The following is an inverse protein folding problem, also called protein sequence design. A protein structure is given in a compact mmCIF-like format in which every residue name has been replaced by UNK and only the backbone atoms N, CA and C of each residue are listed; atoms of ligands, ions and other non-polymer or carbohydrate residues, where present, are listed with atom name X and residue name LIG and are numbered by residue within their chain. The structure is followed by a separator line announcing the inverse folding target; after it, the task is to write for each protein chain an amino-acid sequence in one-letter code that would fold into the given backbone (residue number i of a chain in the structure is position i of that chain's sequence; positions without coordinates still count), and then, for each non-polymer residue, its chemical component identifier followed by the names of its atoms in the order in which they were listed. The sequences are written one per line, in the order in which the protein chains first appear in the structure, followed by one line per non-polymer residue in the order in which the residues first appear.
data_IF_061819060222
#
_entry.id   IF_061819060222
#
_cell.length_a   1.000
_cell.length_b   1.000
_cell.length_c   1.000
_cell.angle_alpha   90.00
_cell.angle_beta   90.00
_cell.angle_gamma   90.00
#
_symmetry.space_group_name_H-M   'P 1'
#
loop_
_entity.id
_entity.type
_entity.pdbx_description
1 polymer ?
#
# COMPACT_ATOMS: atom_id res chain seq x y z
N UNK A 1 -42.64 -2.38 -10.13
CA UNK A 1 -42.07 -1.66 -8.82
C UNK A 1 -42.00 -3.06 -8.33
N UNK A 2 -40.21 -3.95 -8.53
CA UNK A 2 -39.35 -5.08 -7.99
C UNK A 2 -37.99 -4.86 -7.99
N UNK A 3 -37.24 -5.05 -6.64
CA UNK A 3 -36.25 -5.23 -6.07
C UNK A 3 -35.01 -3.79 -6.41
N UNK A 4 -35.05 -3.30 -5.73
CA UNK A 4 -33.61 -2.56 -4.93
C UNK A 4 -32.98 -3.13 -3.87
N UNK A 5 -33.95 -4.27 -3.59
CA UNK A 5 -33.32 -5.45 -2.28
C UNK A 5 -32.18 -6.00 -2.51
N UNK A 6 -32.11 -6.77 -3.95
CA UNK A 6 -31.52 -7.60 -4.14
C UNK A 6 -29.65 -7.05 -4.94
N UNK A 7 -29.48 -5.76 -5.35
CA UNK A 7 -28.87 -5.17 -5.56
C UNK A 7 -27.86 -4.82 -4.16
N UNK A 8 -28.60 -4.70 -2.91
CA UNK A 8 -27.65 -4.61 -2.06
C UNK A 8 -27.06 -5.66 -1.18
N UNK A 9 -27.92 -7.35 -1.52
CA UNK A 9 -27.61 -8.39 -0.94
C UNK A 9 -26.15 -9.07 -1.97
N UNK A 10 -26.42 -8.57 -3.19
CA UNK A 10 -25.37 -8.98 -3.98
C UNK A 10 -24.22 -8.18 -3.67
N UNK A 11 -23.46 -6.67 -3.63
CA UNK A 11 -22.85 -6.38 -3.40
C UNK A 11 -21.88 -6.95 -1.82
N UNK A 12 -22.65 -7.19 -0.60
CA UNK A 12 -22.50 -8.11 0.42
C UNK A 12 -21.61 -9.36 0.32
N UNK A 13 -22.35 -10.12 -0.72
CA UNK A 13 -21.61 -11.47 -0.85
C UNK A 13 -20.72 -11.65 -1.79
N UNK A 14 -20.27 -10.54 -2.79
CA UNK A 14 -19.51 -10.76 -3.13
C UNK A 14 -17.96 -10.13 -2.07
N UNK A 15 -18.46 -9.14 -1.08
CA UNK A 15 -17.27 -8.66 -0.26
C UNK A 15 -17.20 -10.10 0.59
N UNK A 16 -17.77 -11.17 0.89
CA UNK A 16 -17.89 -12.19 2.30
C UNK A 16 -17.09 -13.36 1.29
N UNK A 17 -17.39 -13.66 -0.12
CA UNK A 17 -16.65 -14.78 -0.61
C UNK A 17 -15.11 -14.31 -0.66
N UNK A 18 -14.43 -13.56 -0.98
CA UNK A 18 -13.42 -12.84 -0.87
C UNK A 18 -12.58 -13.15 0.29
N UNK A 19 -13.40 -13.12 1.21
CA UNK A 19 -13.11 -12.57 2.90
C UNK A 19 -12.95 -14.63 2.89
N UNK A 20 -13.89 -15.42 2.58
CA UNK A 20 -13.88 -16.96 2.60
C UNK A 20 -12.79 -17.74 2.31
N UNK A 21 -12.35 -17.28 0.98
CA UNK A 21 -11.71 -17.94 -0.13
C UNK A 21 -9.82 -18.05 0.38
N UNK A 22 -9.76 -17.16 1.73
CA UNK A 22 -8.51 -16.62 1.57
C UNK A 22 -7.92 -17.46 3.00
N UNK A 23 -8.60 -18.61 3.44
CA UNK A 23 -8.40 -19.57 4.92
C UNK A 23 -7.17 -20.86 4.47
N UNK A 24 -6.89 -20.95 2.81
CA UNK A 24 -6.23 -22.38 2.79
C UNK A 24 -4.74 -22.03 2.50
N UNK A 25 -4.32 -22.45 3.43
CA UNK A 25 -3.08 -23.09 3.96
C UNK A 25 -1.51 -22.02 3.58
N UNK A 26 -1.34 -21.40 4.72
CA UNK A 26 0.41 -20.74 4.40
C UNK A 26 0.73 -20.86 5.89
N UNK A 27 1.69 -21.16 5.78
CA UNK A 27 2.65 -21.08 7.17
C UNK A 27 2.73 -20.17 7.67
N UNK A 28 2.87 -19.31 9.09
CA UNK A 28 3.21 -18.08 10.13
C UNK A 28 4.25 -17.62 10.19
N UNK A 29 4.79 -16.57 8.67
CA UNK A 29 5.81 -15.79 8.97
C UNK A 29 5.56 -14.26 9.13
N UNK A 30 6.04 -14.14 10.44
CA UNK A 30 6.11 -13.27 11.41
C UNK A 30 6.24 -11.80 10.54
N UNK A 31 5.95 -10.51 10.64
CA UNK A 31 5.74 -9.52 9.66
C UNK A 31 5.85 -8.21 9.82
N UNK A 32 5.73 -6.86 9.63
CA UNK A 32 5.90 -5.84 9.45
C UNK A 32 5.28 -4.35 9.14
N UNK A 33 4.66 -3.51 9.69
CA UNK A 33 3.67 -2.16 9.00
C UNK A 33 4.12 -1.43 7.92
N UNK A 34 4.09 -1.50 6.68
CA UNK A 34 4.12 -0.61 5.63
C UNK A 34 3.11 -0.47 4.70
N UNK A 35 2.79 0.93 3.82
CA UNK A 35 1.78 0.77 2.10
C UNK A 35 2.22 -0.37 2.12
N UNK A 36 1.28 -1.18 0.80
CA UNK A 36 1.62 -1.55 0.10
C UNK A 36 2.28 -1.12 -1.05
N UNK A 37 3.52 -1.50 -1.27
CA UNK A 37 4.17 -0.66 -3.07
C UNK A 37 3.14 -0.92 -3.56
N UNK A 38 3.10 0.73 -4.68
CA UNK A 38 2.35 0.57 -5.63
C UNK A 38 2.79 0.22 -6.55
N UNK A 39 2.34 -1.21 -7.04
CA UNK A 39 2.85 -2.04 -8.01
C UNK A 39 2.86 -1.51 -9.33
N UNK A 40 3.68 -1.21 -9.89
CA UNK A 40 4.31 -0.46 -11.19
C UNK A 40 3.39 -0.87 -12.27
N UNK A 41 2.62 0.80 -12.16
CA UNK A 41 2.31 0.89 -14.35
C UNK A 41 3.23 1.02 -15.22
N UNK A 42 3.90 -0.52 -15.65
CA UNK A 42 4.52 -0.40 -16.77
C UNK A 42 4.08 0.13 -17.95
N UNK A 43 4.37 1.57 -18.27
CA UNK A 43 4.06 1.66 -19.47
C UNK A 43 4.92 1.57 -20.55
N UNK A 44 5.03 0.57 -21.62
CA UNK A 44 5.33 0.90 -22.67
C UNK A 44 4.15 -0.01 -23.48
N UNK A 45 3.27 0.25 -23.17
CA UNK A 45 2.45 -0.95 -24.92
C UNK A 45 1.49 0.14 -24.63
N UNK A 46 0.64 0.29 -26.08
CA UNK A 46 -0.77 1.07 -26.02
C UNK A 46 -1.77 0.60 -25.22
N UNK A 47 -1.98 1.61 -24.40
CA UNK A 47 -2.94 0.84 -23.00
C UNK A 47 -4.17 0.49 -23.55
N UNK A 48 -4.75 1.05 -25.01
CA UNK A 48 -5.90 0.40 -26.02
C UNK A 48 -6.02 -0.86 -26.29
N UNK A 49 -4.65 -1.43 -26.50
CA UNK A 49 -4.43 -2.95 -26.68
C UNK A 49 -4.32 -4.01 -25.50
N UNK A 50 -4.15 -3.43 -24.47
CA UNK A 50 -4.09 -3.92 -22.80
C UNK A 50 -5.07 -5.23 -22.95
N UNK A 51 -5.20 -6.36 -22.31
CA UNK A 51 -6.43 -6.84 -22.00
C UNK A 51 -6.99 -6.22 -21.61
N UNK A 52 -8.37 -6.42 -21.40
CA UNK A 52 -9.33 -5.69 -20.54
C UNK A 52 -9.53 -6.58 -19.43
N UNK A 53 -9.21 -7.26 -19.04
CA UNK A 53 -9.02 -8.24 -17.84
C UNK A 53 -7.40 -9.14 -17.46
N UNK A 54 -7.52 -9.03 -16.47
CA UNK A 54 -6.06 -9.96 -16.59
C UNK A 54 -6.40 -10.61 -14.94
N UNK A 55 -5.85 -11.98 -14.78
CA UNK A 55 -5.53 -12.61 -13.16
C UNK A 55 -4.59 -13.49 -12.97
N UNK A 56 -4.40 -13.44 -11.98
CA UNK A 56 -2.68 -13.92 -11.71
C UNK A 56 -2.36 -13.75 -10.00
N UNK A 57 -1.10 -13.55 -9.91
CA UNK A 57 -0.33 -13.40 -8.60
C UNK A 57 0.28 -12.35 -9.31
N UNK A 58 0.68 -11.69 -7.45
CA UNK A 58 2.27 -11.05 -7.58
C UNK A 58 2.60 -11.87 -6.14
N UNK A 59 4.24 -11.74 -6.12
CA UNK A 59 4.67 -11.82 -5.50
C UNK A 59 5.81 -11.55 -5.04
N UNK A 60 6.60 -11.21 -4.03
CA UNK A 60 8.14 -10.49 -3.16
C UNK A 60 8.58 -10.57 -2.38
N UNK A 61 9.98 -10.06 -2.19
CA UNK A 61 10.19 -10.44 -1.18
C UNK A 61 11.45 -9.00 -0.76
N UNK A 62 11.41 -8.57 0.20
CA UNK A 62 12.64 -7.69 0.92
C UNK A 62 12.87 -7.34 2.31
N UNK A 63 14.08 -6.92 2.59
CA UNK A 63 14.11 -6.48 3.84
C UNK A 63 13.29 -4.89 4.46
N UNK A 64 12.66 -5.13 5.34
CA UNK A 64 11.36 -4.41 5.93
C UNK A 64 11.56 -4.20 7.23
N UNK A 65 11.30 -2.41 7.69
CA UNK A 65 11.38 -2.00 8.86
C UNK A 65 10.48 -3.15 9.78
N UNK A 66 10.70 -2.79 11.16
CA UNK A 66 9.28 -3.69 11.88
C UNK A 66 8.17 -2.57 12.14
N UNK A 67 8.45 -1.15 11.96
CA UNK A 67 7.15 -0.72 11.75
C UNK A 67 7.99 1.26 11.62
N UNK A 68 7.60 1.82 11.40
CA UNK A 68 7.82 3.31 10.92
C UNK A 68 8.33 3.90 12.48
N UNK A 69 9.70 4.05 12.56
CA UNK A 69 10.74 4.32 13.80
C UNK A 69 11.27 3.14 14.28
N UNK A 70 11.68 1.65 13.48
CA UNK A 70 11.90 1.22 14.21
C UNK A 70 13.61 0.63 14.13
N UNK A 71 14.49 0.33 14.78
CA UNK A 71 15.91 0.18 14.39
C UNK A 71 16.04 -1.98 13.90
N UNK A 72 14.71 -2.32 13.73
CA UNK A 72 15.20 -3.39 13.40
C UNK A 72 14.44 -3.47 12.17
N UNK A 73 14.82 -4.61 11.39
CA UNK A 73 14.34 -4.73 10.01
C UNK A 73 14.16 -6.20 9.61
N UNK A 74 13.40 -7.20 8.99
CA UNK A 74 13.70 -8.41 9.31
C UNK A 74 13.59 -9.10 7.58
N UNK A 75 14.08 -9.40 6.77
CA UNK A 75 13.53 -10.22 5.91
C UNK A 75 11.71 -10.57 5.71
N UNK A 76 11.46 -9.94 4.29
CA UNK A 76 9.78 -10.78 4.57
C UNK A 76 8.99 -10.50 3.04
N UNK A 77 8.55 -11.79 2.96
CA UNK A 77 8.07 -11.96 2.09
C UNK A 77 6.02 -12.08 1.52
N UNK A 78 6.23 -11.98 0.85
CA UNK A 78 4.22 -12.20 0.42
C UNK A 78 4.09 -12.90 -0.90
N UNK A 79 2.92 -13.54 -0.90
CA UNK A 79 2.07 -13.80 -2.63
C UNK A 79 0.85 -13.65 -2.17
N UNK A 80 0.19 -12.93 -3.03
CA UNK A 80 -1.57 -12.44 -3.22
C UNK A 80 -1.59 -12.75 -4.42
N UNK A 81 -3.21 -13.16 -4.33
CA UNK A 81 -3.77 -12.71 -5.83
C UNK A 81 -3.68 -11.57 -6.52
N UNK A 82 -4.00 -11.33 -7.64
CA UNK A 82 -3.89 -10.24 -8.49
C UNK A 82 -4.89 -10.32 -9.23
N UNK A 83 -5.88 -9.42 -9.33
CA UNK A 83 -6.68 -8.92 -10.40
C UNK A 83 -7.06 -7.89 -10.94
N UNK A 84 -6.39 -7.49 -12.55
CA UNK A 84 -6.53 -6.38 -13.59
C UNK A 84 -7.99 -5.88 -13.93
N UNK A 85 -8.64 -5.03 -13.95
CA UNK A 85 -9.37 -4.70 -15.01
C UNK A 85 -9.38 -3.39 -15.25
N UNK A 86 -9.60 -3.05 -16.65
CA UNK A 86 -9.03 -2.08 -17.22
C UNK A 86 -10.46 -1.69 -17.99
N UNK A 87 -11.41 -1.81 -17.89
CA UNK A 87 -12.61 -1.23 -17.90
C UNK A 87 -12.80 0.18 -18.35
N UNK A 88 -13.81 0.83 -18.95
CA UNK A 88 -14.05 2.25 -19.45
C UNK A 88 -14.61 3.19 -18.47
N UNK A 89 -15.07 2.41 -17.43
CA UNK A 89 -15.98 3.17 -15.71
C UNK A 89 -15.08 2.93 -14.62
N UNK A 90 -15.09 1.03 -14.43
CA UNK A 90 -13.78 1.07 -13.08
C UNK A 90 -12.87 0.12 -13.71
N UNK A 91 -11.60 0.43 -13.20
CA UNK A 91 -10.12 0.17 -13.34
C UNK A 91 -9.30 -0.35 -12.07
N UNK A 92 -9.71 -1.73 -11.87
CA UNK A 92 -9.01 -2.02 -10.80
C UNK A 92 -7.37 -2.52 -11.20
N UNK A 93 -6.22 -2.17 -10.57
CA UNK A 93 -5.48 -1.99 -11.18
C UNK A 93 -4.01 -2.14 -9.73
N UNK A 94 -2.71 -2.18 -10.18
CA UNK A 94 -1.97 -2.05 -8.93
C UNK A 94 -1.43 -1.17 -8.24
N UNK A 95 -1.95 0.50 -8.27
CA UNK A 95 -1.95 1.31 -8.03
C UNK A 95 -3.23 1.29 -7.00
N UNK A 96 -4.26 0.63 -7.15
CA UNK A 96 -5.79 0.78 -6.83
C UNK A 96 -7.43 0.50 -7.44
N UNK A 97 -8.37 0.56 -6.73
CA UNK A 97 -9.36 0.12 -7.70
C UNK A 97 -10.04 2.14 -7.84
N UNK A 98 -9.29 2.24 -9.54
CA UNK A 98 -9.77 3.14 -10.18
C UNK A 98 -11.51 3.44 -10.52
N UNK A 99 -12.37 3.65 -9.81
CA UNK A 99 -13.55 4.18 -9.92
C UNK A 99 -13.36 5.24 -10.80
N UNK A 100 -13.89 5.84 -12.28
CA UNK A 100 -13.67 6.99 -13.33
C UNK A 100 -15.32 7.54 -13.02
N UNK A 101 -15.38 7.67 -11.63
CA UNK A 101 -16.65 8.12 -11.51
C UNK A 101 -17.49 9.59 -11.82
N UNK A 102 -15.86 10.41 -11.89
CA UNK A 102 -15.81 11.36 -12.39
C UNK A 102 -14.81 11.92 -13.48
N UNK A 103 -14.63 12.34 -14.58
CA UNK A 103 -14.09 12.47 -15.44
C UNK A 103 -13.80 13.56 -16.29
N UNK A 104 -13.32 14.90 -14.86
CA UNK A 104 -12.58 16.35 -15.36
C UNK A 104 -11.30 15.67 -16.02
N UNK A 105 -10.73 16.96 -17.05
CA UNK A 105 -9.59 16.66 -17.50
C UNK A 105 -8.59 16.56 -16.69
N UNK A 106 -8.20 17.14 -15.68
CA UNK A 106 -6.92 16.86 -14.79
C UNK A 106 -7.32 16.42 -13.19
N UNK A 107 -8.56 15.86 -13.18
CA UNK A 107 -8.45 15.38 -11.90
C UNK A 107 -9.48 14.02 -12.11
N UNK A 108 -9.00 13.15 -11.49
CA UNK A 108 -10.11 12.02 -11.06
C UNK A 108 -9.84 11.21 -9.83
N UNK A 109 -10.79 10.44 -9.64
CA UNK A 109 -11.20 9.90 -8.46
C UNK A 109 -11.04 8.05 -8.17
N UNK A 110 -10.12 7.59 -6.45
CA UNK A 110 -9.89 6.38 -7.15
C UNK A 110 -9.77 5.53 -5.29
N UNK A 111 -9.98 4.49 -5.20
CA UNK A 111 -9.95 3.90 -3.95
C UNK A 111 -8.96 3.00 -3.94
N UNK A 112 -7.69 3.33 -2.92
CA UNK A 112 -6.58 3.19 -2.93
C UNK A 112 -6.29 2.03 -2.03
N UNK A 113 -5.34 1.09 -1.71
CA UNK A 113 -5.44 0.52 -0.64
C UNK A 113 -3.95 0.01 -0.21
N UNK A 114 -3.35 -0.48 0.97
CA UNK A 114 -2.48 -0.60 1.68
C UNK A 114 -2.33 -2.09 2.23
N UNK A 115 -0.86 -2.43 2.39
CA UNK A 115 -0.83 -3.91 3.11
C UNK A 115 0.42 -4.10 3.90
N UNK A 116 0.47 -3.51 4.77
CA UNK A 116 1.33 -3.87 6.09
C UNK A 116 1.73 -4.98 6.63
N UNK A 117 2.85 -5.80 6.60
CA UNK A 117 2.99 -6.68 7.60
C UNK A 117 3.02 -6.81 8.60
N UNK A 118 2.78 -7.69 9.81
CA UNK A 118 2.42 -7.68 11.34
C UNK A 118 3.60 -7.12 12.45
N UNK A 119 4.44 -7.82 13.39
CA UNK A 119 5.45 -7.56 14.13
C UNK A 119 5.63 -8.19 15.22
N UNK A 120 6.53 -9.52 15.40
CA UNK A 120 6.29 -10.61 16.67
C UNK A 120 7.57 -10.68 17.35
N UNK A 121 8.34 -10.60 16.47
CA UNK A 121 9.95 -10.25 17.10
C UNK A 121 10.41 -8.76 17.28
N UNK A 122 10.36 -7.86 18.00
CA UNK A 122 11.62 -6.55 17.79
C UNK A 122 11.99 -6.28 19.28
N UNK A 123 12.85 -6.20 19.76
CA UNK A 123 13.54 -5.56 21.10
C UNK A 123 13.06 -4.76 22.04
N UNK A 124 12.59 -3.08 21.05
CA UNK A 124 12.17 -2.18 21.57
C UNK A 124 10.68 -2.57 22.34
N UNK A 125 10.07 -3.73 21.39
CA UNK A 125 9.02 -4.29 21.74
C UNK A 125 8.49 -5.22 22.31
N UNK A 126 9.62 -5.87 23.11
CA UNK A 126 9.69 -7.01 23.94
C UNK A 126 8.58 -6.66 25.66
N UNK A 127 7.73 -7.81 25.83
CA UNK A 127 6.89 -7.63 26.86
C UNK A 127 5.41 -7.01 26.28
N UNK A 128 5.35 -6.60 25.01
CA UNK A 128 4.05 -5.46 24.91
C UNK A 128 3.38 -6.66 23.43
N UNK A 129 2.33 -6.19 23.42
CA UNK A 129 1.65 -7.25 22.21
C UNK A 129 2.41 -6.86 21.06
N UNK A 130 2.54 -8.13 19.73
CA UNK A 130 2.71 -8.05 18.72
C UNK A 130 2.13 -6.81 18.17
N UNK A 131 2.90 -6.63 16.69
CA UNK A 131 1.80 -5.99 16.26
C UNK A 131 0.84 -7.10 15.26
N UNK A 132 -0.27 -6.81 14.67
CA UNK A 132 -0.50 -8.00 13.93
C UNK A 132 -0.75 -6.90 12.36
N UNK A 133 -0.88 -8.10 11.64
CA UNK A 133 -0.90 -7.56 9.49
C UNK A 133 -1.93 -6.12 10.01
N UNK A 134 -1.68 -4.97 8.85
CA UNK A 134 -2.54 -3.91 9.05
C UNK A 134 -2.88 -3.99 7.44
N UNK A 135 -4.25 -3.44 7.48
CA UNK A 135 -4.54 -3.57 6.22
C UNK A 135 -5.32 -2.05 6.10
N UNK A 136 -4.89 -0.92 4.83
CA UNK A 136 -5.75 0.17 5.05
C UNK A 136 -6.53 -0.05 3.44
N UNK A 137 -7.77 0.50 3.56
CA UNK A 137 -8.38 1.28 2.12
C UNK A 137 -9.17 2.34 2.57
N UNK A 138 -9.29 3.24 1.61
CA UNK A 138 -10.19 4.34 0.89
C UNK A 138 -10.05 5.29 0.24
N UNK A 139 -10.49 6.41 0.14
CA UNK A 139 -10.44 6.95 -1.48
C UNK A 139 -9.58 7.74 -1.31
N UNK A 140 -9.11 8.03 -2.74
CA UNK A 140 -7.86 8.71 -3.60
C UNK A 140 -8.33 9.52 -4.12
N UNK A 141 -8.09 10.84 -4.40
CA UNK A 141 -8.14 11.88 -5.66
C UNK A 141 -6.58 12.21 -6.05
N UNK A 142 -6.92 12.00 -7.52
CA UNK A 142 -5.06 12.61 -8.16
C UNK A 142 -5.72 13.60 -9.03
N UNK A 143 -4.69 14.57 -8.92
CA UNK A 143 -4.91 15.78 -9.41
C UNK A 143 -3.38 15.96 -10.65
N UNK A 144 -3.65 15.72 -11.78
CA UNK A 144 -2.79 15.48 -13.12
C UNK A 144 -2.32 16.93 -13.57
N UNK A 145 -3.20 17.98 -13.49
CA UNK A 145 -2.96 19.37 -14.17
C UNK A 145 -1.50 19.68 -14.03
N UNK A 146 -0.64 19.08 -13.15
CA UNK A 146 0.90 19.66 -13.16
C UNK A 146 1.70 18.97 -14.26
N UNK A 147 1.35 17.71 -14.94
CA UNK A 147 1.47 17.05 -16.49
C UNK A 147 1.86 17.61 -17.37
N UNK A 148 1.10 18.63 -17.40
CA UNK A 148 1.26 19.73 -18.70
C UNK A 148 2.39 20.84 -18.81
N UNK A 149 3.01 21.11 -17.62
CA UNK A 149 4.61 20.96 -17.58
C UNK A 149 5.40 20.12 -17.92
N UNK A 150 6.85 20.22 -18.28
CA UNK A 150 7.35 19.36 -18.95
C UNK A 150 8.25 18.83 -17.87
N UNK A 151 8.12 17.51 -17.62
CA UNK A 151 8.36 16.76 -16.45
C UNK A 151 7.66 16.83 -15.02
N UNK A 152 6.25 17.58 -15.67
CA UNK A 152 5.41 17.56 -14.15
C UNK A 152 4.95 16.43 -13.28
N UNK A 153 4.53 16.16 -11.74
CA UNK A 153 3.86 15.06 -11.19
C UNK A 153 2.89 15.06 -11.10
N UNK A 154 2.17 13.89 -10.94
CA UNK A 154 0.54 13.30 -10.68
C UNK A 154 1.08 13.92 -8.83
N UNK A 155 -0.09 14.56 -8.72
CA UNK A 155 -0.24 14.30 -6.73
C UNK A 155 -1.39 13.63 -6.37
N UNK A 156 -1.21 12.75 -5.44
CA UNK A 156 -2.31 11.68 -5.76
C UNK A 156 -2.48 12.48 -3.60
N UNK A 157 -4.19 12.47 -3.24
CA UNK A 157 -4.24 13.20 -1.93
C UNK A 157 -5.37 11.32 -1.23
N UNK A 158 -4.53 10.59 -0.63
CA UNK A 158 -5.01 9.50 0.36
C UNK A 158 -5.40 9.77 1.70
N UNK A 159 -6.69 9.07 1.44
CA UNK A 159 -7.18 9.03 2.70
C UNK A 159 -7.42 7.50 3.07
N UNK A 160 -6.90 6.56 4.17
CA UNK A 160 -7.36 5.27 4.11
C UNK A 160 -7.70 5.28 5.56
N UNK A 161 -8.76 4.37 6.01
CA UNK A 161 -8.81 3.87 7.08
C UNK A 161 -8.36 2.21 7.29
N UNK A 162 -7.29 1.81 8.51
CA UNK A 162 -6.59 1.12 8.54
C UNK A 162 -7.35 -0.03 9.65
N UNK A 163 -7.32 -1.52 9.48
CA UNK A 163 -7.77 -2.33 10.14
C UNK A 163 -6.22 -3.37 10.61
N UNK A 164 -6.13 -4.14 11.34
CA UNK A 164 -5.20 -4.99 11.90
C UNK A 164 -5.67 -6.37 12.16
N UNK A 165 -5.15 -7.52 11.34
CA UNK A 165 -5.16 -8.81 11.74
C UNK A 165 -4.75 -9.92 12.29
N UNK A 166 -4.71 -10.62 12.58
CA UNK A 166 -3.69 -12.48 12.64
C UNK A 166 -3.90 -13.30 12.41
N UNK A 167 -5.48 -13.27 11.39
CA UNK A 167 -6.48 -13.79 10.46
C UNK A 167 -7.34 -14.65 11.42
N UNK A 168 -7.50 -14.13 12.83
CA UNK A 168 -8.60 -14.82 13.64
C UNK A 168 -9.53 -13.43 13.96
N UNK A 169 -8.88 -12.39 14.20
CA UNK A 169 -9.24 -11.27 14.73
C UNK A 169 -9.54 -10.50 14.20
N UNK A 170 -10.04 -8.99 13.73
CA UNK A 170 -10.09 -7.52 13.09
C UNK A 170 -10.36 -6.92 14.10
N UNK A 171 -9.62 -5.72 14.05
CA UNK A 171 -9.37 -4.66 15.04
C UNK A 171 -9.27 -3.28 14.30
N UNK A 172 -9.93 -2.36 14.20
CA UNK A 172 -10.20 -0.93 13.86
C UNK A 172 -8.77 -0.30 14.25
N UNK A 173 -7.59 0.45 13.70
CA UNK A 173 -6.68 1.32 13.63
C UNK A 173 -6.66 2.28 13.50
N UNK A 174 -7.78 3.11 13.41
CA UNK A 174 -7.93 4.42 12.84
C UNK A 174 -7.55 4.77 11.80
N UNK A 175 -6.98 6.03 11.04
CA UNK A 175 -7.46 6.57 9.95
C UNK A 175 -5.58 6.96 9.87
N UNK A 176 -5.36 7.19 8.28
CA UNK A 176 -3.95 7.89 8.15
C UNK A 176 -4.54 8.90 6.76
N UNK A 177 -3.85 10.20 6.77
CA UNK A 177 -3.97 10.82 5.33
C UNK A 177 -2.67 11.23 4.65
N UNK A 178 -2.16 11.20 3.57
CA UNK A 178 -1.44 10.28 2.48
C UNK A 178 -1.37 11.20 1.40
N UNK A 179 -0.96 12.64 1.42
CA UNK A 179 -0.50 13.14 0.07
C UNK A 179 0.59 12.70 -0.45
N UNK A 180 0.82 12.50 -2.03
CA UNK A 180 2.00 12.30 -2.48
C UNK A 180 2.12 12.76 -3.84
N UNK A 181 3.76 13.27 -4.47
CA UNK A 181 3.69 14.19 -5.33
C UNK A 181 4.58 12.53 -6.07
N UNK A 182 4.40 12.07 -7.08
CA UNK A 182 4.27 11.45 -8.02
C UNK A 182 5.00 11.52 -9.95
N UNK A 183 6.11 11.38 -9.92
CA UNK A 183 7.17 11.49 -11.05
C UNK A 183 6.91 9.71 -11.68
N UNK A 184 7.22 10.12 -13.03
CA UNK A 184 6.92 8.90 -13.50
C UNK A 184 7.61 9.29 -14.70
N UNK A 185 9.00 8.12 -15.26
CA UNK A 185 9.78 8.51 -16.70
C UNK A 185 10.05 6.90 -16.97
N UNK A 186 9.59 6.72 -18.41
CA UNK A 186 9.47 6.10 -19.58
C UNK A 186 9.40 6.29 -20.71
N UNK A 187 11.00 5.69 -21.76
CA UNK A 187 11.63 4.83 -20.97
C UNK A 187 13.02 5.43 -20.29
N UNK A 188 13.41 4.52 -19.90
CA UNK A 188 14.60 4.81 -18.87
C UNK A 188 15.94 4.50 -19.38
N UNK A 189 17.09 5.57 -19.47
CA UNK A 189 18.45 5.53 -19.73
C UNK A 189 18.17 4.27 -21.04
N UNK A 190 17.81 4.56 -21.87
CA UNK A 190 17.85 3.00 -23.39
C UNK A 190 16.36 1.81 -22.90
N UNK A 191 16.32 1.98 -21.45
CA UNK A 191 15.90 0.62 -21.05
C UNK A 191 14.29 0.83 -21.33
N UNK A 192 13.53 -0.23 -21.85
CA UNK A 192 12.19 -0.32 -21.85
C UNK A 192 11.66 -0.84 -20.09
N UNK A 193 11.69 0.23 -19.73
CA UNK A 193 11.57 0.23 -17.83
C UNK A 193 10.61 1.26 -17.66
N UNK A 194 10.01 1.33 -16.90
CA UNK A 194 8.99 2.47 -16.07
C UNK A 194 10.31 3.01 -14.66
N UNK A 195 10.35 4.04 -14.51
CA UNK A 195 10.81 4.57 -12.86
C UNK A 195 9.72 5.42 -12.54
N UNK A 196 9.54 5.05 -11.10
CA UNK A 196 8.86 6.24 -10.23
C UNK A 196 9.06 6.18 -8.96
N UNK A 197 8.86 7.91 -8.80
CA UNK A 197 9.91 8.51 -7.90
C UNK A 197 8.49 9.19 -7.04
N UNK A 198 8.51 8.80 -5.97
CA UNK A 198 7.35 9.22 -4.95
C UNK A 198 7.67 10.10 -3.90
N UNK A 199 7.40 11.21 -3.11
CA UNK A 199 7.87 12.07 -1.97
C UNK A 199 5.87 11.58 -1.07
N UNK A 200 6.35 11.75 -0.27
CA UNK A 200 4.58 10.56 0.43
C UNK A 200 4.40 11.05 1.88
N UNK A 201 4.63 12.52 2.37
CA UNK A 201 4.44 12.76 3.81
C UNK A 201 2.66 11.97 4.03
N UNK A 202 3.04 11.23 5.41
CA UNK A 202 1.61 10.87 6.02
C UNK A 202 1.77 11.66 7.34
N UNK A 203 0.13 11.35 7.81
CA UNK A 203 -0.41 12.06 9.09
C UNK A 203 -0.80 10.95 9.22
N UNK A 204 -0.98 10.30 11.10
CA UNK A 204 -2.25 9.46 11.41
C UNK A 204 -3.03 10.29 12.74
N UNK A 205 -3.88 9.43 12.32
CA UNK A 205 -4.94 9.64 13.94
C UNK A 205 -4.11 9.09 14.96
N UNK A 206 -4.64 9.23 15.80
CA UNK A 206 -4.38 9.12 17.28
C UNK A 206 -4.40 7.66 17.67
N UNK A 207 -5.47 6.96 16.99
CA UNK A 207 -5.80 5.36 17.22
C UNK A 207 -4.65 4.76 16.59
N UNK A 208 -4.21 5.46 15.24
CA UNK A 208 -3.16 4.82 14.17
C UNK A 208 -1.47 5.22 15.08
N UNK A 209 -1.46 6.27 15.64
CA UNK A 209 -0.29 6.41 16.63
C UNK A 209 -0.11 5.50 18.04
N UNK A 210 -1.59 5.27 18.47
CA UNK A 210 -1.14 4.45 19.52
C UNK A 210 -0.89 2.88 19.40
N UNK A 211 -1.22 2.71 17.85
CA UNK A 211 -0.99 1.61 17.58
C UNK A 211 0.64 1.40 17.92
N UNK A 212 1.39 1.88 16.82
CA UNK A 212 3.04 1.90 16.85
C UNK A 212 3.61 2.84 18.11
N UNK A 213 3.08 3.54 19.01
CA UNK A 213 3.84 4.15 19.86
C UNK A 213 3.55 4.63 21.31
N UNK A 214 1.88 3.59 21.77
CA UNK A 214 1.68 4.36 23.00
C UNK A 214 3.07 2.96 23.83
N UNK A 215 2.85 3.10 24.75
CA UNK A 215 3.61 2.21 25.96
C UNK A 215 2.69 2.67 27.44
N UNK A 216 1.71 1.70 27.42
CA UNK A 216 0.56 2.05 28.85
C UNK A 216 1.86 1.58 29.86
N UNK A 217 1.02 2.30 31.40
CA UNK A 217 1.73 2.26 32.29
C UNK A 217 2.55 0.36 32.67
N UNK A 218 1.35 -0.30 32.19
CA UNK A 218 2.13 -1.76 33.09
C UNK A 218 2.82 -2.33 31.73
N UNK A 219 3.24 -1.81 30.76
CA UNK A 219 4.17 -1.84 29.65
C UNK A 219 5.62 -1.24 29.43
N UNK A 220 5.59 -0.30 30.61
CA UNK A 220 6.57 0.26 30.56
C UNK A 220 7.77 0.02 31.37
N UNK A 221 8.97 0.23 31.43
CA UNK A 221 9.84 -0.63 32.05
C UNK A 221 11.36 1.09 32.21
N UNK A 222 12.19 0.56 32.71
CA UNK A 222 13.33 1.72 33.19
C UNK A 222 13.81 2.05 31.88
N UNK A 223 13.86 1.53 30.79
CA UNK A 223 14.47 1.34 29.36
C UNK A 223 13.65 2.29 28.04
N UNK A 224 11.99 1.95 28.70
CA UNK A 224 11.23 2.09 28.21
C UNK A 224 9.62 3.06 28.76
N UNK A 225 9.84 4.17 29.25
CA UNK A 225 8.87 4.62 29.75
C UNK A 225 7.42 4.26 29.84
N UNK A 226 6.66 5.15 29.98
CA UNK A 226 4.95 5.40 29.60
C UNK A 226 5.03 6.14 28.28
N UNK A 227 4.25 6.03 27.58
CA UNK A 227 4.07 7.10 26.73
C UNK A 227 3.04 6.85 25.81
N UNK A 228 2.01 8.50 25.78
CA UNK A 228 0.86 8.90 25.34
C UNK A 228 0.61 8.82 24.05
N UNK A 229 0.80 8.47 23.36
CA UNK A 229 0.83 8.55 21.88
C UNK A 229 -0.01 9.40 21.31
N UNK A 230 0.06 10.60 20.45
CA UNK A 230 -1.17 11.50 19.92
C UNK A 230 -0.68 11.48 18.16
N UNK A 231 -1.84 11.92 17.36
CA UNK A 231 -2.22 12.15 16.49
C UNK A 231 -1.63 12.89 15.75
N UNK A 232 -0.88 13.13 14.61
CA UNK A 232 -0.24 14.11 13.67
C UNK A 232 0.60 13.10 12.57
N UNK A 233 1.68 14.30 12.28
CA UNK A 233 2.65 13.77 11.16
C UNK A 233 3.65 12.60 11.81
N UNK A 234 3.99 11.58 11.33
CA UNK A 234 4.32 10.53 11.55
C UNK A 234 5.88 10.32 10.69
N UNK A 235 5.71 11.15 9.36
CA UNK A 235 6.87 10.85 8.56
C UNK A 235 6.92 11.27 6.98
N UNK A 236 7.77 11.28 6.27
CA UNK A 236 7.60 11.24 4.93
C UNK A 236 8.78 10.27 4.23
N UNK A 237 8.26 9.37 3.37
CA UNK A 237 8.88 8.57 2.56
C UNK A 237 9.34 8.80 0.78
N UNK A 238 10.28 8.96 1.12
CA UNK A 238 10.98 8.91 -0.83
C UNK A 238 10.75 7.20 -0.96
N UNK A 239 9.85 7.25 -1.90
CA UNK A 239 9.67 5.95 -2.75
C UNK A 239 9.89 6.13 -4.29
N UNK A 240 11.42 5.03 -4.42
CA UNK A 240 11.94 4.98 -6.26
C UNK A 240 11.88 3.18 -6.22
N UNK A 241 10.90 3.08 -7.49
CA UNK A 241 10.42 1.54 -8.27
C UNK A 241 11.19 2.35 -9.57
N UNK A 242 11.20 0.70 -9.75
CA UNK A 242 11.74 0.32 -11.26
C UNK A 242 10.93 -0.98 -11.57
N UNK A 243 10.70 -0.63 -12.72
CA UNK A 243 9.60 -1.53 -13.18
C UNK A 243 9.84 -2.12 -14.67
N UNK A 244 9.56 -3.15 -15.04
CA UNK A 244 9.50 -3.73 -16.79
C UNK A 244 8.94 -4.89 -16.82
N UNK A 245 8.07 -4.74 -17.81
CA UNK A 245 7.14 -6.01 -18.61
C UNK A 245 8.66 -7.01 -18.94
N UNK A 246 8.55 -8.27 -18.89
CA UNK A 246 9.58 -9.10 -19.60
C UNK A 246 8.55 -9.76 -20.65
N UNK A 247 7.26 -10.29 -20.53
CA UNK A 247 6.19 -11.04 -21.75
C UNK A 247 5.06 -10.19 -21.33
N UNK A 248 4.08 -11.08 -22.12
CA UNK A 248 2.82 -10.50 -22.06
C UNK A 248 2.05 -10.85 -20.81
N UNK A 249 2.32 -11.86 -19.98
CA UNK A 249 2.31 -12.23 -18.62
C UNK A 249 3.15 -12.09 -17.33
N UNK A 250 4.27 -11.20 -17.71
CA UNK A 250 5.05 -11.72 -16.73
C UNK A 250 5.74 -10.01 -16.69
N UNK A 251 5.68 -9.17 -15.65
CA UNK A 251 6.13 -7.71 -15.22
C UNK A 251 7.39 -8.15 -13.81
N UNK A 252 8.31 -7.13 -13.94
CA UNK A 252 8.98 -7.70 -12.19
C UNK A 252 9.36 -5.72 -12.23
N UNK A 253 9.47 -6.04 -11.02
CA UNK A 253 9.73 -4.54 -10.08
C UNK A 253 10.56 -4.75 -9.18
N UNK A 254 11.60 -3.51 -9.06
CA UNK A 254 12.18 -3.64 -7.45
C UNK A 254 12.18 -2.04 -7.11
N UNK A 255 12.08 -2.05 -5.72
CA UNK A 255 11.37 -0.88 -4.96
C UNK A 255 12.34 -0.37 -3.46
N UNK A 256 12.87 0.65 -3.72
CA UNK A 256 13.68 1.17 -2.01
C UNK A 256 12.91 2.18 -1.86
N UNK A 257 12.62 2.33 -0.36
CA UNK A 257 12.10 3.30 0.35
C UNK A 257 12.64 3.54 1.62
N UNK A 258 13.18 5.05 1.51
CA UNK A 258 13.87 5.85 2.95
C UNK A 258 12.67 6.41 3.35
N UNK A 259 12.30 6.60 4.44
CA UNK A 259 11.33 7.25 5.38
C UNK A 259 11.99 8.34 6.30
N UNK A 260 12.05 9.20 6.15
CA UNK A 260 12.49 10.13 7.33
C UNK A 260 11.25 10.48 8.45
N UNK A 261 11.62 10.04 9.94
CA UNK A 261 10.86 10.95 10.96
C UNK A 261 10.93 11.89 11.46
N UNK A 262 11.70 12.67 10.87
CA UNK A 262 12.29 13.66 11.68
C UNK A 262 11.39 14.75 11.81
N UNK A 263 10.22 15.32 13.09
CA UNK A 263 9.29 16.25 13.20
C UNK A 263 8.32 15.52 13.38
N UNK A 264 8.67 13.92 13.61
CA UNK A 264 6.96 13.36 13.84
C UNK A 264 6.52 13.33 15.14
N UNK A 265 5.18 13.58 15.27
CA UNK A 265 4.28 13.48 16.28
C UNK A 265 4.84 13.20 17.85
N UNK A 266 5.15 11.94 17.49
CA UNK A 266 5.57 10.61 18.40
C UNK A 266 7.31 10.77 18.31
N UNK A 267 8.49 11.48 18.21
CA UNK A 267 9.62 11.48 17.93
C UNK A 267 9.86 11.21 19.57
N UNK A 268 9.03 11.47 20.40
CA UNK A 268 9.56 11.42 21.71
C UNK A 268 9.08 9.64 22.21
N UNK A 269 8.52 9.12 21.82
CA UNK A 269 7.85 7.95 21.60
C UNK A 269 9.39 7.31 22.34
N UNK A 270 9.84 6.19 23.42
CA UNK A 270 10.73 5.08 23.22
C UNK A 270 10.33 3.94 22.75
N UNK A 271 9.70 3.83 21.52
CA UNK A 271 9.51 3.04 20.37
C UNK A 271 9.87 3.85 19.54
N UNK A 272 9.96 5.37 18.95
CA UNK A 272 10.98 5.50 18.14
C UNK A 272 11.85 5.27 18.17
N UNK A 273 12.85 4.40 17.80
CA UNK A 273 14.26 4.40 18.09
C UNK A 273 14.87 5.06 17.31
N UNK A 274 14.68 4.94 15.34
CA UNK A 274 15.51 5.19 14.36
C UNK A 274 14.32 6.42 13.85
N UNK A 275 15.23 7.55 13.01
CA UNK A 275 14.54 8.48 12.39
C UNK A 275 14.58 8.40 11.06
N UNK A 276 15.25 7.47 10.36
CA UNK A 276 15.01 7.49 8.82
C UNK A 276 15.39 5.63 8.54
N UNK A 277 13.83 5.47 8.52
CA UNK A 277 13.88 4.00 8.10
C UNK A 277 14.18 3.60 6.31
N UNK A 278 15.04 2.77 6.07
CA UNK A 278 14.98 2.59 4.47
C UNK A 278 14.79 0.96 4.43
N UNK A 279 13.84 0.68 3.46
CA UNK A 279 13.26 -0.91 3.28
C UNK A 279 13.50 -1.17 1.45
N UNK A 280 14.10 -2.26 1.12
CA UNK A 280 14.03 -2.43 -0.19
C UNK A 280 13.00 -3.91 -0.62
N UNK A 281 13.18 -4.00 -1.65
CA UNK A 281 12.16 -5.15 -2.08
C UNK A 281 12.01 -5.26 -3.69
N UNK A 282 12.11 -6.45 -3.99
CA UNK A 282 11.67 -7.23 -5.21
C UNK A 282 10.57 -7.78 -5.61
N UNK A 283 10.15 -8.20 -6.72
CA UNK A 283 8.99 -9.17 -7.22
C UNK A 283 8.92 -8.91 -8.35
N UNK A 284 7.24 -9.90 -8.48
CA UNK A 284 7.04 -10.52 -9.51
C UNK A 284 5.44 -10.45 -9.71
N UNK A 285 5.01 -10.08 -10.81
CA UNK A 285 3.87 -10.00 -11.27
C UNK A 285 3.59 -10.81 -12.48
N UNK A 286 2.76 -11.83 -11.89
CA UNK A 286 2.23 -12.85 -13.27
C UNK A 286 1.00 -13.37 -13.37
N UNK A 287 0.72 -12.57 -15.03
CA UNK A 287 -1.10 -12.65 -14.70
C UNK A 287 -1.12 -13.57 -16.42
N UNK A 288 -1.33 -14.80 -16.16
CA UNK A 288 -0.77 -15.52 -17.42
C UNK A 288 -2.34 -16.03 -17.39
N UNK A 289 -3.79 -15.88 -16.89
CA UNK A 289 -5.26 -15.57 -17.27
C UNK A 289 -5.60 -14.31 -17.75
N UNK A 290 -5.93 -14.02 -19.17
CA UNK A 290 -5.98 -12.52 -20.03
C UNK A 290 -7.31 -12.38 -20.86
N UNK A 291 -8.04 -11.72 -21.11
CA UNK A 291 -8.68 -11.16 -21.92
C UNK A 291 -8.65 -11.26 -23.07
N UNK A 292 -9.01 -12.29 -23.93
CA UNK A 292 -9.39 -11.77 -25.31
C UNK A 292 -9.46 -10.44 -25.92
N UNK A 293 -10.60 -9.56 -25.08
CA UNK A 293 -10.95 -8.70 -25.28
C UNK A 293 -10.03 -7.15 -24.88
N UNK A 294 -9.90 -6.35 -25.34
CA UNK A 294 -8.70 -4.98 -25.61
C UNK A 294 -9.50 -4.45 -24.34
N UNK A 295 -8.87 -3.14 -23.71
CA UNK A 295 -9.06 -2.19 -23.14
C UNK A 295 -9.91 -0.97 -23.44
N UNK A 296 -10.10 -0.97 -24.75
CA UNK A 296 -10.75 -0.04 -26.20
C UNK A 296 -11.84 -0.77 -26.18
N UNK A 297 -12.39 -1.90 -26.05
CA UNK A 297 -13.75 -2.66 -26.15
C UNK A 297 -14.51 -2.68 -24.86
#
# INVERSE_FOLDING_TARGET
MRSMTSIRYCAIAIAMVMVMCLCGLLPSAASAAQTAPSAPAAEPDDPAQRPKWEAGLVTGAGRVVDYPGADQSHWRGFAAPLFIYRGPILRVDQDGIRGRLLKTSDIEFDVTGSAAFSARNNDARQGMPPLDYLFGVGPQVIYKGLRKMPGGPDVHLNLRALVSTDFHRTHGRGAEFTPEMRWRFSPVAGLPAAFTVSLQPTWADRTLARYFYQVDASQATPTRPAYDARSGYLGTALNLTLSRRHSQSLSWFATVRSMSLHGAANAASPLLRDKTNVSVGAGLLWTPWQSQARASE
#
